data_IF_291798274526
#
_entry.id   IF_291798274526
#
_cell.length_a   1.000
_cell.length_b   1.000
_cell.length_c   1.000
_cell.angle_alpha   90.00
_cell.angle_beta   90.00
_cell.angle_gamma   90.00
#
_symmetry.space_group_name_H-M   'P 1'
#
loop_
_entity.id
_entity.type
_entity.pdbx_description
1 polymer ?
#
# COMPACT_ATOMS: atom_id res chain seq x y z
N UNK A 1 -4.40 -1.94 -30.05
CA UNK A 1 -5.41 -1.07 -29.91
C UNK A 1 -4.70 0.28 -30.50
N UNK A 2 -4.35 0.63 -29.53
CA UNK A 2 -4.30 2.52 -29.43
C UNK A 2 -3.08 2.77 -30.55
N UNK A 3 -2.13 2.04 -30.81
CA UNK A 3 -0.93 1.91 -31.97
C UNK A 3 -1.94 1.83 -33.30
N UNK A 4 -2.48 1.18 -33.51
CA UNK A 4 -3.41 1.06 -34.75
C UNK A 4 -4.13 1.91 -34.89
N UNK A 5 -4.98 2.86 -34.18
CA UNK A 5 -5.77 4.00 -34.03
C UNK A 5 -4.85 4.93 -34.22
N UNK A 6 -3.45 5.41 -33.80
CA UNK A 6 -2.62 6.22 -34.20
C UNK A 6 -2.59 6.98 -33.02
N UNK A 7 -3.17 6.40 -31.71
CA UNK A 7 -3.10 7.35 -30.33
C UNK A 7 -1.89 7.66 -29.89
N UNK A 8 -1.75 8.56 -29.32
CA UNK A 8 -0.42 8.97 -28.41
C UNK A 8 -0.67 7.93 -27.32
N UNK A 9 0.14 6.97 -26.48
CA UNK A 9 -0.22 5.83 -25.74
C UNK A 9 1.29 6.11 -24.64
N UNK A 10 0.76 5.67 -23.44
CA UNK A 10 1.79 5.77 -22.48
C UNK A 10 1.16 4.18 -21.74
N UNK A 11 1.68 3.16 -21.90
CA UNK A 11 1.46 2.19 -21.14
C UNK A 11 2.68 1.81 -19.83
N UNK A 12 2.63 2.18 -18.79
CA UNK A 12 3.12 1.83 -17.54
C UNK A 12 2.88 0.53 -16.95
N UNK A 13 3.82 -0.37 -16.35
CA UNK A 13 3.42 -1.23 -14.96
C UNK A 13 5.05 -1.37 -14.24
N UNK A 14 5.19 -1.92 -13.36
CA UNK A 14 6.38 -2.76 -12.71
C UNK A 14 5.82 -3.20 -11.63
N UNK A 15 6.65 -3.22 -10.66
CA UNK A 15 6.42 -4.16 -9.40
C UNK A 15 6.58 -3.43 -8.42
N UNK A 16 5.41 -3.64 -7.19
CA UNK A 16 5.20 -3.38 -5.82
C UNK A 16 6.35 -4.12 -4.96
N UNK A 17 6.45 -3.34 -4.25
CA UNK A 17 8.52 -4.21 -3.60
C UNK A 17 8.47 -3.68 -2.14
N UNK A 18 7.27 -2.63 -1.61
CA UNK A 18 7.74 -2.43 -0.48
C UNK A 18 6.81 -3.38 0.71
N UNK A 19 6.75 -3.55 2.39
CA UNK A 19 5.84 -3.65 3.06
C UNK A 19 6.25 -5.02 3.75
N UNK A 20 5.28 -5.31 4.98
CA UNK A 20 5.99 -6.78 5.66
C UNK A 20 5.81 -8.04 4.89
N UNK A 21 5.46 -8.12 3.90
CA UNK A 21 5.12 -9.39 2.72
C UNK A 21 6.87 -9.53 2.53
N UNK A 22 7.15 -8.98 1.90
CA UNK A 22 8.89 -8.64 1.42
C UNK A 22 9.84 -8.64 2.72
N UNK A 23 9.92 -8.72 3.64
CA UNK A 23 10.23 -8.43 5.15
C UNK A 23 10.74 -9.96 5.60
N UNK A 24 8.93 -10.58 5.42
CA UNK A 24 8.72 -11.52 5.55
C UNK A 24 9.48 -12.97 4.76
N UNK A 25 9.16 -12.36 3.37
CA UNK A 25 9.85 -13.70 2.39
C UNK A 25 11.19 -13.68 2.41
N UNK A 26 11.94 -12.21 2.73
CA UNK A 26 13.28 -12.22 2.64
C UNK A 26 14.03 -12.95 3.66
N UNK A 27 13.62 -13.10 5.13
CA UNK A 27 13.77 -13.45 6.22
C UNK A 27 13.93 -15.05 5.79
N UNK A 28 12.49 -15.62 4.98
CA UNK A 28 12.57 -17.03 4.80
C UNK A 28 13.56 -17.27 3.80
N UNK A 29 14.07 -16.55 2.85
CA UNK A 29 14.91 -16.85 1.81
C UNK A 29 15.98 -16.76 1.88
N UNK A 30 16.87 -16.13 3.36
CA UNK A 30 17.91 -15.81 3.82
C UNK A 30 18.64 -14.79 3.17
N UNK A 31 17.94 -13.74 2.64
CA UNK A 31 17.85 -12.55 1.44
C UNK A 31 17.65 -10.80 2.09
N UNK A 32 18.28 -10.24 2.00
CA UNK A 32 17.82 -8.97 2.30
C UNK A 32 16.42 -8.25 1.48
N UNK A 33 15.52 -7.76 2.21
CA UNK A 33 14.59 -7.05 1.16
C UNK A 33 14.76 -6.66 0.02
N UNK A 34 15.87 -5.54 -0.36
CA UNK A 34 16.49 -5.12 -1.70
C UNK A 34 16.69 -7.04 -2.77
N UNK A 35 17.29 -7.38 -2.28
CA UNK A 35 17.95 -8.86 -3.06
C UNK A 35 16.92 -9.40 -3.41
N UNK A 36 15.55 -9.83 -2.75
CA UNK A 36 14.66 -10.45 -2.77
C UNK A 36 13.95 -9.81 -3.94
N UNK A 37 13.34 -8.57 -3.44
CA UNK A 37 12.97 -7.46 -4.61
C UNK A 37 13.49 -7.96 -6.16
N UNK A 38 14.82 -7.59 -6.14
CA UNK A 38 15.97 -7.67 -7.77
C UNK A 38 15.82 -8.91 -8.19
N UNK A 39 15.48 -10.46 -7.23
CA UNK A 39 15.38 -11.76 -8.11
C UNK A 39 13.89 -11.40 -8.54
N UNK A 40 12.68 -11.38 -8.00
CA UNK A 40 11.42 -11.57 -8.55
C UNK A 40 11.24 -10.33 -9.23
N UNK A 41 11.68 -9.00 -9.58
CA UNK A 41 11.54 -7.85 -10.23
C UNK A 41 11.97 -8.52 -12.21
N UNK A 42 13.14 -9.40 -11.98
CA UNK A 42 13.70 -10.00 -12.83
C UNK A 42 12.91 -10.91 -13.52
N UNK A 43 12.31 -11.81 -12.79
CA UNK A 43 11.32 -13.07 -13.01
C UNK A 43 10.18 -12.49 -13.69
N UNK A 44 9.40 -11.12 -12.87
CA UNK A 44 8.07 -10.76 -13.64
C UNK A 44 8.12 -10.24 -15.34
N UNK A 45 9.44 -9.54 -15.12
CA UNK A 45 10.01 -8.56 -16.14
C UNK A 45 10.33 -10.00 -17.49
N UNK A 46 10.45 -11.09 -17.23
CA UNK A 46 10.97 -11.95 -18.34
C UNK A 46 9.50 -12.83 -18.31
N UNK A 47 8.65 -13.18 -17.08
CA UNK A 47 7.53 -13.90 -17.75
C UNK A 47 6.60 -12.70 -18.53
N UNK A 48 6.36 -11.42 -18.11
CA UNK A 48 5.63 -10.60 -18.87
C UNK A 48 6.12 -10.30 -20.32
N UNK A 49 7.79 -10.47 -20.66
CA UNK A 49 8.36 -10.44 -22.04
C UNK A 49 8.00 -11.61 -22.72
N UNK A 50 7.98 -12.86 -22.11
CA UNK A 50 7.38 -14.18 -22.91
C UNK A 50 5.93 -13.97 -23.43
N UNK A 51 5.31 -13.56 -22.75
CA UNK A 51 4.28 -13.29 -22.88
C UNK A 51 3.56 -11.94 -24.42
N UNK A 52 4.80 -11.52 -24.29
CA UNK A 52 4.68 -10.43 -25.77
C UNK A 52 3.45 -9.32 -24.41
N UNK A 53 3.49 -8.78 -23.49
CA UNK A 53 2.90 -7.55 -23.14
C UNK A 53 3.92 -6.05 -23.19
N UNK A 54 3.52 -5.57 -24.20
CA UNK A 54 4.04 -4.34 -24.52
C UNK A 54 4.30 -3.01 -24.06
N UNK A 55 4.82 -3.53 -22.77
CA UNK A 55 4.92 -2.13 -21.84
C UNK A 55 5.82 -0.91 -22.58
N UNK A 56 5.17 0.28 -22.51
CA UNK A 56 6.49 1.55 -22.66
C UNK A 56 7.49 1.36 -21.85
N UNK A 57 7.40 1.16 -20.48
CA UNK A 57 8.10 1.13 -19.29
C UNK A 57 7.90 0.22 -18.26
N UNK A 58 8.69 -0.97 -17.73
CA UNK A 58 8.15 -1.65 -16.75
C UNK A 58 8.91 -1.47 -15.57
N UNK A 59 8.77 -0.53 -14.66
CA UNK A 59 9.52 -0.07 -13.65
C UNK A 59 9.52 -0.77 -11.86
N UNK A 60 9.93 -0.13 -11.09
CA UNK A 60 9.69 -0.68 -9.72
C UNK A 60 9.36 0.61 -8.84
N UNK A 61 8.75 0.25 -7.36
CA UNK A 61 8.51 1.17 -6.97
C UNK A 61 9.59 1.43 -5.35
N UNK A 62 10.54 0.51 -5.52
CA UNK A 62 11.93 0.96 -4.86
C UNK A 62 12.96 1.69 -5.48
N UNK A 63 12.88 3.39 -5.93
CA UNK A 63 13.62 4.03 -6.15
C UNK A 63 13.56 5.56 -5.75
N UNK A 64 14.20 6.19 -6.21
CA UNK A 64 14.54 7.68 -5.09
C UNK A 64 13.09 8.77 -5.35
N UNK A 65 12.92 8.34 -7.07
CA UNK A 65 11.59 9.35 -7.53
C UNK A 65 10.21 9.12 -6.52
N UNK A 66 10.19 7.50 -6.69
CA UNK A 66 9.12 7.01 -5.45
C UNK A 66 8.92 7.80 -4.22
N UNK A 67 10.27 7.83 -3.61
CA UNK A 67 10.33 8.48 -1.97
C UNK A 67 9.83 10.38 -2.00
N UNK A 68 10.70 10.74 -3.29
CA UNK A 68 10.16 12.20 -3.65
C UNK A 68 8.68 12.76 -3.64
N UNK A 69 8.13 11.79 -4.34
CA UNK A 69 6.86 11.98 -4.87
C UNK A 69 5.92 11.96 -3.77
N UNK A 70 6.23 10.76 -3.07
CA UNK A 70 5.00 10.44 -1.75
C UNK A 70 5.64 11.08 -1.00
N UNK A 71 7.17 11.53 -0.49
CA UNK A 71 7.03 13.11 0.28
C UNK A 71 6.87 13.97 0.09
N UNK A 72 6.60 14.42 -1.34
CA UNK A 72 5.62 15.86 -2.17
C UNK A 72 4.17 15.52 -1.81
N UNK A 73 3.51 14.82 -1.91
CA UNK A 73 2.09 14.38 -1.82
C UNK A 73 1.75 14.55 -0.37
N UNK A 74 2.29 13.79 0.49
CA UNK A 74 2.31 13.33 2.10
C UNK A 74 2.47 15.14 2.67
N UNK A 75 3.69 15.57 2.55
CA UNK A 75 3.65 17.24 2.69
C UNK A 75 2.55 18.10 2.76
N UNK A 76 2.47 18.13 1.08
CA UNK A 76 0.80 18.58 0.94
C UNK A 76 -0.57 18.56 1.57
N UNK A 77 -0.81 17.00 1.71
CA UNK A 77 -1.99 16.99 2.16
C UNK A 77 -1.70 17.37 4.02
N UNK A 78 -0.59 16.78 4.65
CA UNK A 78 -0.26 16.98 5.49
C UNK A 78 -0.14 18.52 5.99
N UNK A 79 0.52 19.49 5.42
CA UNK A 79 0.26 21.34 5.28
C UNK A 79 -1.36 21.92 5.13
N UNK A 80 -2.41 21.10 4.22
CA UNK A 80 -3.47 21.61 4.06
C UNK A 80 -4.65 20.39 4.97
N UNK A 81 -4.06 19.81 6.29
CA UNK A 81 -5.03 19.48 7.29
C UNK A 81 -5.46 17.71 7.19
N UNK A 82 -5.21 17.66 6.14
CA UNK A 82 -6.01 16.09 5.64
C UNK A 82 -5.12 14.87 6.34
N UNK A 83 -4.07 15.09 7.18
CA UNK A 83 -3.76 14.26 8.25
C UNK A 83 -4.03 14.59 9.54
N UNK A 84 -4.12 13.32 10.31
CA UNK A 84 -3.93 13.66 12.09
C UNK A 84 -3.25 12.44 12.17
N UNK A 85 -2.68 12.69 14.05
CA UNK A 85 -1.38 11.90 14.40
C UNK A 85 -2.45 11.43 15.55
N UNK A 86 -2.64 10.34 15.58
CA UNK A 86 -2.87 9.30 16.98
C UNK A 86 -1.97 7.68 17.43
N UNK A 87 -2.07 7.67 18.99
CA UNK A 87 -1.77 6.75 18.87
C UNK A 87 -2.29 5.14 18.80
N UNK A 88 -1.78 4.16 18.48
CA UNK A 88 -2.04 2.61 18.70
C UNK A 88 -1.44 1.58 19.62
N UNK A 89 -1.88 0.79 20.09
CA UNK A 89 -1.62 -0.03 21.11
C UNK A 89 -0.94 -1.09 19.99
N UNK A 90 0.09 -1.25 20.03
CA UNK A 90 0.76 -2.71 19.51
C UNK A 90 1.78 -3.76 20.18
N UNK A 91 1.60 -4.81 19.62
CA UNK A 91 2.59 -5.93 20.01
C UNK A 91 3.75 -5.49 19.72
N UNK A 92 5.04 -5.33 20.69
CA UNK A 92 6.30 -5.50 19.94
C UNK A 92 7.10 -6.31 21.00
N UNK A 93 8.15 -7.05 20.43
CA UNK A 93 8.90 -7.75 20.58
C UNK A 93 10.19 -7.58 21.28
N UNK A 94 10.28 -7.35 22.28
CA UNK A 94 11.54 -6.17 22.79
C UNK A 94 12.94 -7.03 22.02
N UNK A 95 12.86 -8.57 21.89
CA UNK A 95 14.17 -9.46 21.94
C UNK A 95 14.52 -9.03 20.40
N UNK A 96 13.06 -9.18 19.30
CA UNK A 96 13.17 -8.83 17.95
C UNK A 96 13.28 -7.19 17.59
N UNK A 97 13.63 -6.46 18.92
CA UNK A 97 13.40 -4.70 18.63
C UNK A 97 12.54 -4.58 17.47
N UNK A 98 11.15 -4.58 17.17
CA UNK A 98 10.18 -4.36 16.46
C UNK A 98 8.93 -4.68 16.64
N UNK A 99 7.89 -3.70 16.40
CA UNK A 99 6.17 -4.48 16.55
C UNK A 99 6.58 -5.11 15.93
N UNK A 100 5.33 -5.73 15.96
CA UNK A 100 4.36 -7.42 15.41
C UNK A 100 3.78 -7.15 14.19
N UNK A 101 3.80 -7.59 12.94
CA UNK A 101 2.33 -7.42 12.24
C UNK A 101 1.64 -8.52 12.82
N UNK A 102 0.67 -8.74 12.59
CA UNK A 102 -0.19 -9.30 12.96
C UNK A 102 -0.31 -11.62 12.82
N UNK A 103 0.91 -11.58 11.18
CA UNK A 103 0.98 -12.48 10.89
C UNK A 103 2.67 -13.02 11.77
N UNK A 104 3.02 -12.14 12.26
CA UNK A 104 3.98 -12.32 13.39
C UNK A 104 3.68 -12.49 14.68
N UNK A 105 2.32 -13.02 14.73
CA UNK A 105 1.91 -12.64 16.56
C UNK A 105 1.17 -14.04 16.25
N UNK A 106 1.34 -15.15 17.38
CA UNK A 106 0.82 -16.15 17.47
C UNK A 106 0.24 -16.44 19.44
N UNK A 107 -0.77 -16.85 19.57
CA UNK A 107 -1.18 -16.72 20.89
C UNK A 107 -2.74 -17.57 21.13
N UNK A 108 -3.07 -17.96 22.36
CA UNK A 108 -4.32 -18.72 22.66
C UNK A 108 -5.51 -17.58 22.32
N UNK A 109 -6.56 -18.58 21.60
CA UNK A 109 -7.68 -17.74 21.32
C UNK A 109 -8.40 -17.06 22.27
N UNK A 110 -9.21 -16.12 22.51
CA UNK A 110 -10.06 -15.38 23.61
C UNK A 110 -11.18 -16.08 23.58
N UNK A 111 -11.55 -16.66 22.89
CA UNK A 111 -12.86 -17.54 22.29
C UNK A 111 -13.18 -18.58 22.65
N UNK A 112 -12.21 -19.86 22.25
CA UNK A 112 -12.15 -20.82 21.85
C UNK A 112 -10.71 -21.73 22.81
N UNK A 113 -9.52 -21.04 22.92
CA UNK A 113 -8.64 -21.19 24.08
C UNK A 113 -7.80 -22.16 23.52
N UNK A 114 -8.05 -21.99 21.72
CA UNK A 114 -6.72 -23.03 20.42
C UNK A 114 -5.42 -21.88 20.70
N UNK A 115 -4.74 -23.03 21.27
CA UNK A 115 -3.39 -22.44 21.39
C UNK A 115 -2.80 -21.30 20.48
N UNK A 116 -2.76 -21.78 19.25
CA UNK A 116 -2.26 -21.27 18.13
C UNK A 116 -2.62 -20.27 17.74
N UNK A 117 -3.73 -19.72 17.42
CA UNK A 117 -4.35 -18.74 17.07
C UNK A 117 -3.76 -17.74 16.53
N UNK A 118 -3.73 -17.09 15.74
CA UNK A 118 -2.88 -15.76 14.86
C UNK A 118 -3.41 -14.51 15.11
N UNK A 119 -2.75 -13.55 14.79
CA UNK A 119 -2.79 -12.20 15.20
C UNK A 119 -4.03 -11.52 14.62
N UNK A 120 -4.94 -11.85 13.28
CA UNK A 120 -5.91 -11.76 12.76
C UNK A 120 -7.29 -12.61 12.77
N UNK A 121 -7.23 -13.95 13.30
CA UNK A 121 -7.82 -14.71 13.01
C UNK A 121 -7.43 -15.97 13.93
N UNK A 122 -8.40 -16.47 14.44
CA UNK A 122 -9.04 -17.76 15.13
C UNK A 122 -8.68 -19.35 13.71
N UNK A 123 -7.90 -19.95 13.60
CA UNK A 123 -7.97 -20.99 12.63
C UNK A 123 -9.10 -22.46 12.71
N UNK A 124 -9.25 -22.02 14.47
CA UNK A 124 -10.29 -22.89 15.30
C UNK A 124 -11.61 -22.71 14.88
N UNK A 125 -12.21 -21.51 15.26
CA UNK A 125 -13.27 -20.99 15.37
C UNK A 125 -13.53 -19.88 14.34
N UNK A 126 -12.78 -19.81 13.58
CA UNK A 126 -13.15 -18.56 12.26
C UNK A 126 -12.95 -17.25 13.06
N UNK A 127 -12.86 -16.83 13.90
CA UNK A 127 -12.99 -15.75 14.52
C UNK A 127 -11.92 -14.83 14.47
N UNK A 128 -12.65 -13.16 13.79
CA UNK A 128 -11.28 -12.48 13.37
C UNK A 128 -11.00 -11.81 15.27
N UNK A 129 -9.85 -11.53 15.38
CA UNK A 129 -9.34 -11.11 16.36
C UNK A 129 -8.61 -9.66 16.47
N UNK A 130 -8.31 -8.79 17.17
CA UNK A 130 -7.28 -8.01 16.94
C UNK A 130 -5.39 -8.91 17.95
N UNK A 131 -4.52 -8.83 17.61
CA UNK A 131 -4.17 -8.99 17.96
C UNK A 131 -3.19 -8.96 19.87
N UNK A 132 -3.45 -7.77 20.21
CA UNK A 132 -3.52 -7.54 21.49
C UNK A 132 -4.89 -7.74 22.41
N UNK A 133 -5.85 -8.85 22.01
CA UNK A 133 -6.30 -9.32 22.61
C UNK A 133 -5.88 -11.03 22.51
N UNK A 134 -5.51 -11.86 21.99
CA UNK A 134 -4.29 -12.83 22.48
C UNK A 134 -4.07 -12.81 23.62
N UNK A 135 -4.53 -14.30 24.39
CA UNK A 135 -3.92 -14.74 25.42
C UNK A 135 -2.19 -15.13 25.45
N UNK A 136 -1.66 -15.06 25.94
CA UNK A 136 -0.43 -15.28 25.90
C UNK A 136 0.05 -15.01 24.97
N UNK A 137 0.50 -14.03 24.32
CA UNK A 137 1.14 -14.05 23.06
C UNK A 137 2.26 -13.97 22.78
N UNK A 138 2.90 -14.68 21.47
CA UNK A 138 4.19 -15.24 21.50
C UNK A 138 4.41 -14.80 19.88
N UNK A 139 5.66 -14.19 19.54
CA UNK A 139 6.45 -14.39 18.64
C UNK A 139 6.53 -15.50 17.51
N UNK A 140 6.41 -14.78 16.71
CA UNK A 140 6.71 -16.12 16.15
C UNK A 140 7.89 -16.77 15.32
N UNK A 141 8.66 -15.67 14.90
CA UNK A 141 10.24 -15.58 14.40
C UNK A 141 11.13 -15.76 15.73
N UNK A 142 10.63 -15.28 17.32
CA UNK A 142 12.16 -15.97 18.53
C UNK A 142 10.95 -16.17 19.66
N UNK A 143 9.81 -16.56 19.49
CA UNK A 143 8.75 -17.33 20.19
C UNK A 143 9.01 -16.47 21.96
N UNK A 144 9.76 -15.41 21.90
CA UNK A 144 9.47 -14.65 22.94
C UNK A 144 7.92 -13.69 23.39
N UNK A 145 7.52 -13.90 24.77
CA UNK A 145 6.38 -12.88 24.32
C UNK A 145 6.18 -11.49 24.48
N UNK A 146 5.59 -10.64 23.29
CA UNK A 146 5.59 -9.55 23.27
C UNK A 146 4.79 -8.69 24.45
N UNK A 147 5.37 -7.48 24.36
CA UNK A 147 4.20 -6.17 25.25
C UNK A 147 3.20 -5.49 24.19
N UNK A 148 2.33 -4.82 25.01
CA UNK A 148 1.74 -3.77 24.51
C UNK A 148 2.86 -2.50 24.66
N UNK A 149 2.93 -1.81 23.73
CA UNK A 149 3.51 -0.60 23.36
C UNK A 149 2.43 0.08 22.98
N UNK A 150 2.26 1.68 23.15
CA UNK A 150 1.89 2.66 22.36
C UNK A 150 2.88 3.02 21.28
N UNK A 151 1.81 3.21 19.91
CA UNK A 151 2.86 3.51 18.71
C UNK A 151 1.91 4.95 18.17
N UNK A 152 2.74 5.60 17.60
CA UNK A 152 2.39 6.95 16.83
C UNK A 152 1.98 6.54 15.52
N UNK A 153 0.86 6.94 15.03
CA UNK A 153 0.74 6.61 13.46
C UNK A 153 0.01 7.87 13.22
N UNK A 154 0.50 8.03 11.59
CA UNK A 154 -0.61 9.20 10.83
C UNK A 154 -1.56 8.55 10.15
N UNK A 155 -2.82 9.04 9.92
CA UNK A 155 -4.22 8.75 9.44
C UNK A 155 -4.29 9.61 8.22
N UNK A 156 -4.86 9.23 7.24
CA UNK A 156 -5.58 10.45 6.11
C UNK A 156 -6.88 10.81 6.25
N UNK A 157 -7.36 11.47 6.49
CA UNK A 157 -8.51 12.11 6.56
C UNK A 157 -9.45 11.77 4.95
N UNK A 158 -9.92 10.62 5.34
CA UNK A 158 -10.62 10.38 3.81
C UNK A 158 -12.01 10.63 4.01
N UNK A 159 -12.69 10.62 5.15
CA UNK A 159 -13.73 11.07 5.81
C UNK A 159 -14.29 12.91 5.30
N UNK A 160 -12.93 13.38 5.35
CA UNK A 160 -12.66 15.05 5.01
C UNK A 160 -12.79 15.02 3.21
N UNK A 161 -12.57 14.05 2.56
CA UNK A 161 -12.28 13.96 1.24
C UNK A 161 -13.62 13.67 0.26
N UNK A 162 -14.56 13.06 1.42
CA UNK A 162 -15.78 11.76 1.07
C UNK A 162 -16.62 12.89 -0.01
N UNK A 163 -17.12 14.19 -0.11
CA UNK A 163 -18.13 14.58 -0.94
C UNK A 163 -17.24 14.84 -1.72
N UNK A 164 -15.90 15.24 -2.21
CA UNK A 164 -15.45 15.71 -3.21
C UNK A 164 -14.62 14.49 -4.15
N UNK A 165 -14.53 13.44 -3.35
CA UNK A 165 -14.07 12.04 -3.96
C UNK A 165 -15.49 11.65 -4.94
N UNK A 166 -16.92 11.48 -3.69
CA UNK A 166 -18.17 11.31 -4.90
C UNK A 166 -18.57 12.30 -5.52
N UNK A 167 -18.22 13.04 -5.64
CA UNK A 167 -18.81 14.78 -6.79
C UNK A 167 -17.86 13.81 -8.16
N UNK A 168 -16.44 13.80 -7.83
CA UNK A 168 -15.35 13.69 -8.83
C UNK A 168 -15.97 12.25 -9.67
N UNK A 169 -16.30 11.25 -8.75
CA UNK A 169 -16.72 9.96 -9.33
C UNK A 169 -18.06 9.69 -9.98
N UNK A 170 -19.30 10.92 -9.60
CA UNK A 170 -20.77 11.11 -10.43
C UNK A 170 -19.93 11.70 -11.87
N UNK A 171 -19.40 12.91 -11.49
CA UNK A 171 -18.20 13.48 -12.64
C UNK A 171 -17.94 12.61 -13.58
N UNK A 172 -17.21 11.89 -12.99
CA UNK A 172 -16.82 10.88 -14.32
C UNK A 172 -17.69 9.53 -14.85
N UNK A 173 -18.52 9.56 -14.20
CA UNK A 173 -19.44 8.40 -14.26
C UNK A 173 -20.70 9.09 -15.48
N UNK A 174 -20.76 10.03 -15.53
CA UNK A 174 -21.65 10.64 -16.14
C UNK A 174 -21.14 10.99 -17.86
N UNK A 175 -19.88 11.04 -17.61
CA UNK A 175 -19.26 11.66 -18.99
C UNK A 175 -19.71 10.47 -20.11
N UNK A 176 -20.01 10.87 -21.15
CA UNK A 176 -20.54 9.79 -22.38
C UNK A 176 -19.30 9.31 -22.58
N UNK A 177 -18.54 9.28 -22.86
CA UNK A 177 -17.09 8.38 -22.76
C UNK A 177 -16.77 7.43 -21.48
N UNK A 178 -17.58 7.12 -20.43
CA UNK A 178 -17.58 6.19 -19.64
C UNK A 178 -17.32 4.75 -19.78
N UNK A 179 -16.17 4.37 -19.38
CA UNK A 179 -15.79 3.26 -19.65
C UNK A 179 -15.34 2.33 -18.37
N UNK A 180 -16.28 2.46 -17.55
CA UNK A 180 -15.70 2.12 -15.99
C UNK A 180 -16.73 0.87 -16.05
N UNK A 181 -15.90 -0.35 -15.84
CA UNK A 181 -16.78 -1.47 -14.95
C UNK A 181 -17.76 -1.70 -14.12
N UNK A 182 -18.84 -2.30 -14.84
CA UNK A 182 -20.03 -2.31 -13.59
C UNK A 182 -19.44 -2.84 -12.09
N UNK A 183 -18.74 -3.73 -12.12
CA UNK A 183 -18.39 -4.01 -10.94
C UNK A 183 -17.46 -3.16 -10.15
N UNK A 184 -16.24 -2.19 -10.72
CA UNK A 184 -15.81 -1.28 -10.33
C UNK A 184 -16.76 -0.19 -9.71
N UNK A 185 -17.86 0.21 -10.44
CA UNK A 185 -18.55 1.26 -10.30
C UNK A 185 -19.69 0.90 -8.93
N UNK A 186 -20.19 -0.68 -9.21
CA UNK A 186 -20.78 -0.95 -7.73
C UNK A 186 -19.58 -0.84 -6.29
N UNK A 187 -18.69 -1.11 -6.48
CA UNK A 187 -17.61 -1.30 -5.14
C UNK A 187 -17.32 0.01 -4.90
N UNK A 188 -17.24 0.99 -5.86
CA UNK A 188 -16.73 2.37 -5.20
C UNK A 188 -17.71 3.06 -4.47
N UNK A 189 -19.43 2.56 -5.46
CA UNK A 189 -20.27 3.31 -4.46
C UNK A 189 -21.46 2.35 -3.69
N UNK A 190 -20.62 1.29 -3.42
CA UNK A 190 -20.69 0.58 -1.62
C UNK A 190 -19.79 1.04 -0.91
N UNK A 191 -18.49 1.56 -1.08
CA UNK A 191 -17.45 2.25 -0.08
C UNK A 191 -18.32 3.61 0.31
N UNK A 192 -18.26 4.18 -0.43
CA UNK A 192 -18.81 5.68 -0.32
C UNK A 192 -20.11 5.94 0.37
N UNK A 193 -21.48 4.81 -0.15
CA UNK A 193 -22.33 4.67 1.04
C UNK A 193 -22.03 4.35 2.41
N UNK A 194 -20.92 3.62 2.53
CA UNK A 194 -20.64 3.08 4.24
C UNK A 194 -19.78 4.61 4.46
N UNK A 195 -19.56 5.28 4.22
CA UNK A 195 -18.93 6.37 4.58
C UNK A 195 -17.36 6.24 4.72
N UNK A 196 -16.61 7.01 4.26
CA UNK A 196 -14.78 7.36 4.18
C UNK A 196 -14.96 7.67 5.12
N UNK A 197 -14.26 6.46 6.41
CA UNK A 197 -12.62 6.93 7.21
C UNK A 197 -11.66 7.41 7.00
N UNK A 198 -11.30 8.04 8.07
CA UNK A 198 -9.52 8.19 8.27
C UNK A 198 -9.11 6.62 8.23
N UNK A 199 -7.57 6.39 7.80
CA UNK A 199 -7.05 5.17 7.26
C UNK A 199 -5.70 5.58 7.51
N UNK A 200 -4.99 4.65 8.62
CA UNK A 200 -3.22 4.82 8.82
C UNK A 200 -2.83 4.33 7.85
N UNK A 201 -1.95 5.69 7.45
CA UNK A 201 -0.83 5.43 6.47
C UNK A 201 0.40 5.31 6.61
N UNK A 202 0.76 5.05 8.22
CA UNK A 202 2.55 4.78 8.52
C UNK A 202 2.27 3.03 8.86
N UNK A 203 3.73 2.54 9.26
CA UNK A 203 3.88 1.15 9.26
C UNK A 203 5.00 1.47 10.12
N UNK A 204 5.22 0.59 11.08
CA UNK A 204 6.29 0.55 12.19
C UNK A 204 7.42 -0.98 11.26
N UNK A 205 7.79 -0.35 9.66
CA UNK A 205 8.93 -1.30 9.11
C UNK A 205 10.35 -0.87 9.12
N UNK A 206 10.83 -1.39 8.20
CA UNK A 206 12.33 -0.98 7.68
C UNK A 206 12.63 -0.33 6.31
N UNK A 207 11.39 -1.74 5.41
CA UNK A 207 11.29 -1.63 4.45
C UNK A 207 9.73 -0.47 3.70
N UNK A 208 10.57 0.66 3.49
CA UNK A 208 9.19 1.22 2.83
C UNK A 208 9.74 2.49 2.14
N UNK A 209 8.87 3.31 1.89
CA UNK A 209 9.21 5.05 2.05
C UNK A 209 9.56 5.50 3.35
N UNK A 210 10.57 6.52 3.44
CA UNK A 210 10.62 7.05 4.68
C UNK A 210 9.52 7.71 4.71
N UNK A 211 8.96 8.68 6.13
CA UNK A 211 8.23 9.69 6.40
C UNK A 211 9.00 10.96 6.68
N UNK A 212 8.35 11.46 6.12
CA UNK A 212 9.67 13.14 6.05
C UNK A 212 9.16 13.93 7.23
N UNK A 213 8.73 13.44 8.88
CA UNK A 213 8.60 13.87 9.57
C UNK A 213 9.46 13.41 11.00
N UNK A 214 9.86 14.46 12.06
CA UNK A 214 11.25 13.95 12.98
C UNK A 214 10.30 12.67 13.80
N UNK A 215 9.32 13.32 14.14
CA UNK A 215 8.73 12.31 15.12
C UNK A 215 8.48 10.79 14.50
N UNK A 216 8.38 10.71 13.40
CA UNK A 216 8.41 9.25 12.43
C UNK A 216 10.04 8.94 11.81
N UNK A 217 11.08 9.46 11.88
CA UNK A 217 11.86 8.86 11.51
C UNK A 217 12.44 7.46 11.20
N UNK A 218 11.62 6.59 12.49
CA UNK A 218 11.72 5.70 12.33
C UNK A 218 10.54 4.47 11.88
N UNK A 219 10.04 4.74 11.31
CA UNK A 219 8.87 4.71 10.13
C UNK A 219 8.81 4.72 9.02
N UNK A 220 7.92 3.98 7.99
CA UNK A 220 7.96 4.30 6.54
C UNK A 220 6.78 4.32 6.10
N UNK A 221 5.88 5.06 5.04
CA UNK A 221 4.69 4.63 4.58
C UNK A 221 3.95 3.58 4.30
N UNK A 222 2.69 3.25 5.00
CA UNK A 222 1.96 2.08 4.32
C UNK A 222 1.81 1.65 3.13
N UNK A 223 2.32 0.53 2.33
CA UNK A 223 2.29 0.22 0.86
C UNK A 223 0.53 0.62 0.05
N UNK A 224 -0.35 0.24 1.22
CA UNK A 224 -1.70 0.81 -0.06
C UNK A 224 -1.70 2.58 0.30
N UNK A 225 -1.06 3.02 1.18
CA UNK A 225 -1.01 5.03 0.55
C UNK A 225 0.04 5.31 -0.61
N UNK A 226 1.62 4.61 -0.83
CA UNK A 226 2.31 5.28 -1.58
C UNK A 226 2.24 4.17 -2.76
N UNK A 227 1.49 2.60 -3.11
CA UNK A 227 1.97 1.82 -4.21
C UNK A 227 1.27 2.57 -5.14
N UNK A 228 -0.51 2.97 -5.53
CA UNK A 228 -0.51 3.60 -6.40
C UNK A 228 0.28 5.14 -6.91
N UNK A 229 1.02 5.96 -6.23
CA UNK A 229 2.09 7.03 -6.42
C UNK A 229 3.43 5.97 -6.83
N UNK A 230 3.01 4.72 -7.51
CA UNK A 230 4.24 3.59 -7.88
C UNK A 230 4.16 4.48 -9.45
N UNK A 231 2.69 4.72 -9.90
CA UNK A 231 2.67 5.04 -11.55
C UNK A 231 3.15 5.87 -12.20
N UNK A 232 2.95 7.25 -11.23
CA UNK A 232 3.45 8.43 -10.97
C UNK A 232 5.28 8.70 -11.38
N UNK A 233 5.74 7.52 -10.28
CA UNK A 233 7.33 7.29 -10.07
C UNK A 233 8.29 6.98 -11.47
N UNK A 234 7.47 5.70 -11.56
CA UNK A 234 7.52 4.97 -12.63
C UNK A 234 7.94 5.59 -13.85
N UNK A 235 6.61 6.24 -14.40
CA UNK A 235 6.65 7.24 -14.80
C UNK A 235 7.45 8.70 -15.48
N UNK A 236 7.93 9.06 -14.11
CA UNK A 236 8.99 10.04 -13.97
C UNK A 236 10.44 9.21 -14.29
N UNK A 237 10.91 8.12 -13.62
CA UNK A 237 12.00 7.52 -13.89
C UNK A 237 12.20 7.42 -15.59
N UNK A 238 10.51 7.33 -16.32
CA UNK A 238 11.22 6.69 -17.59
C UNK A 238 10.93 8.43 -18.17
N UNK A 239 10.33 9.15 -18.34
CA UNK A 239 10.09 10.42 -19.12
C UNK A 239 10.97 11.22 -18.33
N UNK A 240 12.01 11.41 -16.98
CA UNK A 240 12.24 12.53 -16.71
C UNK A 240 11.07 13.45 -16.23
N UNK A 241 11.43 14.87 -16.84
CA UNK A 241 10.43 15.67 -16.37
C UNK A 241 9.08 15.74 -16.85
N UNK A 242 9.06 15.05 -18.08
CA UNK A 242 8.30 15.52 -18.89
C UNK A 242 7.04 14.21 -18.73
N UNK A 243 7.06 13.52 -17.58
CA UNK A 243 5.83 12.64 -16.61
C UNK A 243 5.00 13.68 -16.51
N UNK A 244 5.13 14.63 -15.75
CA UNK A 244 3.74 15.79 -15.49
C UNK A 244 3.34 15.84 -16.71
N UNK A 245 3.40 15.81 -17.78
CA UNK A 245 2.50 16.44 -18.82
C UNK A 245 1.18 15.10 -18.94
N UNK A 246 1.41 13.68 -18.48
CA UNK A 246 0.82 12.81 -18.34
C UNK A 246 0.11 12.74 -17.35
N UNK A 247 0.67 12.70 -16.16
CA UNK A 247 -0.21 12.78 -14.55
C UNK A 247 -0.76 13.92 -13.94
N UNK A 248 -0.27 15.57 -14.56
CA UNK A 248 -1.00 16.66 -14.52
C UNK A 248 -1.64 18.02 -15.74
N UNK A 249 -2.05 16.69 -16.39
CA UNK A 249 -2.79 17.59 -17.58
C UNK A 249 -4.06 16.60 -18.29
N UNK A 250 -5.41 16.58 -16.85
CA UNK A 250 -6.92 15.80 -17.39
C UNK A 250 -7.40 16.52 -18.17
N UNK A 251 -7.22 17.42 -19.06
CA UNK A 251 -7.82 17.91 -19.93
C UNK A 251 -7.24 17.09 -21.60
N UNK A 252 -5.99 16.70 -21.69
CA UNK A 252 -5.60 16.29 -22.43
C UNK A 252 -5.24 14.52 -22.67
N UNK A 253 -5.44 14.32 -21.36
CA UNK A 253 -5.03 12.60 -21.61
C UNK A 253 -6.07 11.72 -20.10
N UNK A 254 -6.46 10.49 -21.31
CA UNK A 254 -7.65 9.88 -20.99
C UNK A 254 -6.90 8.72 -20.09
N UNK A 255 -6.98 8.65 -19.05
CA UNK A 255 -6.29 7.95 -17.98
C UNK A 255 -6.79 6.17 -17.85
N UNK A 256 -6.52 5.40 -17.83
CA UNK A 256 -6.90 3.55 -18.18
C UNK A 256 -6.39 2.66 -16.99
N UNK A 257 -6.82 2.57 -15.98
CA UNK A 257 -6.34 1.65 -14.84
C UNK A 257 -6.83 0.10 -15.14
N UNK A 258 -6.23 -0.95 -14.97
CA UNK A 258 -6.97 -2.14 -15.82
C UNK A 258 -6.26 -3.03 -14.09
N UNK A 259 -7.03 -3.44 -13.38
CA UNK A 259 -6.79 -3.90 -12.38
C UNK A 259 -7.85 -4.89 -11.92
N UNK A 260 -7.64 -6.12 -10.88
CA UNK A 260 -8.24 -6.74 -10.68
C UNK A 260 -9.00 -6.66 -9.77
N UNK A 261 -10.30 -7.53 -9.29
CA UNK A 261 -11.81 -7.57 -8.53
C UNK A 261 -11.30 -7.59 -7.13
#
# INVERSE_FOLDING_TARGET
>A
YCYLKGWRRLFICGTDEYGTATETKAIQEGLTPRQICDKYHAIHAKIYKWFNIDFDHFGRTTTQHQTELTQEIFLKLHKNGFTSTDTVDQLHCDSCSRFLADRFVCGECPCCHFNDARGDQCDACGKLINAIELINPRCHLCKATPIVKPSNHIFLHLDKLADKVEKHLNEQLNLTKNQWSPNAISIAKSWLKGGLERRCITRDLKWGVPVPLDNFSNKVFYVWFDAPIGYLSITKEYLGEDWSQWWKNPNTVDLYNFVGK
#
